data_IF_544283802503
#
_entry.id   IF_544283802503
#
_cell.length_a   1.000
_cell.length_b   1.000
_cell.length_c   1.000
_cell.angle_alpha   90.00
_cell.angle_beta   90.00
_cell.angle_gamma   90.00
#
_symmetry.space_group_name_H-M   'P 1'
#
loop_
_entity.id
_entity.type
_entity.pdbx_description
1 polymer ?
#
# COMPACT_ATOMS: atom_id res chain seq x y z
N UNK A 1 11.60 -22.65 54.15
CA UNK A 1 10.15 -21.62 54.45
C UNK A 1 9.86 -20.56 53.41
N UNK A 2 11.42 -19.49 53.85
CA UNK A 2 11.56 -18.11 53.23
C UNK A 2 10.93 -18.13 51.68
N UNK A 3 10.82 -19.47 51.15
CA UNK A 3 10.94 -19.11 49.17
C UNK A 3 9.35 -19.43 48.98
N UNK A 4 8.63 -20.39 49.93
CA UNK A 4 7.22 -20.34 49.79
C UNK A 4 6.62 -18.77 49.67
N UNK A 5 6.62 -18.03 50.55
CA UNK A 5 5.99 -16.82 51.44
C UNK A 5 6.74 -15.54 49.77
N UNK A 6 7.86 -15.71 49.46
CA UNK A 6 8.25 -14.68 48.06
C UNK A 6 7.11 -14.76 47.17
N UNK A 7 6.74 -15.77 46.46
CA UNK A 7 6.01 -16.41 45.34
C UNK A 7 4.58 -16.39 45.55
N UNK A 8 4.02 -16.62 46.96
CA UNK A 8 2.77 -15.45 47.35
C UNK A 8 2.41 -14.44 47.28
N UNK A 9 3.84 -13.53 47.58
CA UNK A 9 3.44 -11.77 47.88
C UNK A 9 3.51 -11.71 46.43
N UNK A 10 4.63 -12.55 44.86
CA UNK A 10 4.25 -12.04 43.68
C UNK A 10 3.10 -12.60 43.33
N UNK A 11 2.69 -13.62 43.47
CA UNK A 11 1.00 -13.94 42.83
C UNK A 11 0.00 -12.97 43.43
N UNK A 12 0.39 -12.26 44.94
CA UNK A 12 -0.74 -11.55 45.19
C UNK A 12 -0.86 -10.10 44.85
N UNK A 13 0.41 -9.63 44.79
CA UNK A 13 0.78 -8.93 43.70
C UNK A 13 0.71 -7.90 42.26
N UNK A 14 0.74 -9.15 41.35
CA UNK A 14 0.16 -9.79 40.24
C UNK A 14 -1.43 -9.49 39.98
N UNK A 15 -2.17 -10.30 41.10
CA UNK A 15 -3.49 -10.30 41.04
C UNK A 15 -3.98 -8.91 41.60
N UNK A 16 -3.24 -8.16 42.23
CA UNK A 16 -3.89 -6.77 42.66
C UNK A 16 -3.65 -6.00 41.45
N UNK A 17 -2.26 -5.94 41.14
CA UNK A 17 -2.17 -5.41 39.62
C UNK A 17 -3.39 -5.75 38.53
N UNK A 18 -3.55 -6.67 38.44
CA UNK A 18 -4.74 -7.15 37.18
C UNK A 18 -5.64 -6.29 37.41
N UNK A 19 -6.47 -6.52 39.00
CA UNK A 19 -7.81 -5.91 39.45
C UNK A 19 -7.79 -4.82 39.34
N UNK A 20 -6.91 -3.73 39.42
CA UNK A 20 -6.36 -2.01 39.39
C UNK A 20 -6.46 -1.95 37.71
N UNK A 21 -6.16 -2.88 36.86
CA UNK A 21 -6.13 -1.84 35.30
C UNK A 21 -7.40 -2.47 35.41
N UNK A 22 -8.03 -3.90 35.42
CA UNK A 22 -9.06 -4.08 35.10
C UNK A 22 -10.79 -2.80 35.53
N UNK A 23 -9.95 -2.70 36.80
CA UNK A 23 -10.78 -1.07 37.55
C UNK A 23 -10.92 0.22 36.77
N UNK A 24 -9.55 0.44 36.19
CA UNK A 24 -9.58 1.78 35.10
C UNK A 24 -10.01 0.98 33.95
N UNK A 25 -10.01 0.11 33.40
CA UNK A 25 -10.34 -0.44 31.76
C UNK A 25 -11.94 -0.25 32.10
N UNK A 26 -12.71 -0.61 32.72
CA UNK A 26 -14.31 -0.18 33.12
C UNK A 26 -14.32 1.21 33.01
N UNK A 27 -14.07 1.82 33.88
CA UNK A 27 -13.93 3.20 33.73
C UNK A 27 -13.65 4.19 32.79
N UNK A 28 -12.96 3.39 31.84
CA UNK A 28 -12.35 4.15 30.43
C UNK A 28 -13.36 3.61 29.11
N UNK A 29 -13.96 2.60 29.75
CA UNK A 29 -15.18 2.05 28.88
C UNK A 29 -16.55 2.93 28.85
N UNK A 30 -16.61 2.99 30.39
CA UNK A 30 -17.94 3.80 30.65
C UNK A 30 -17.80 5.19 30.01
N UNK A 31 -16.49 5.69 29.96
CA UNK A 31 -16.62 7.11 29.91
C UNK A 31 -16.18 7.13 28.03
N UNK A 32 -15.89 6.31 27.51
CA UNK A 32 -16.10 5.95 25.89
C UNK A 32 -17.78 6.05 25.55
N UNK A 33 -18.31 5.30 25.95
CA UNK A 33 -19.73 5.07 26.32
C UNK A 33 -20.43 6.24 26.43
N UNK A 34 -20.40 6.93 27.34
CA UNK A 34 -20.98 8.76 27.82
C UNK A 34 -20.36 9.47 26.34
N UNK A 35 -19.11 9.09 25.73
CA UNK A 35 -18.87 10.57 24.98
C UNK A 35 -19.24 9.62 23.75
N UNK A 36 -19.78 8.60 23.20
CA UNK A 36 -20.19 8.12 21.93
C UNK A 36 -21.41 8.61 21.27
N UNK A 37 -22.24 8.55 23.12
CA UNK A 37 -23.49 8.61 22.75
C UNK A 37 -23.65 10.03 22.76
N UNK A 38 -22.63 11.24 23.71
CA UNK A 38 -22.83 12.79 23.47
C UNK A 38 -22.59 13.09 22.22
N UNK A 39 -21.81 12.20 21.27
CA UNK A 39 -21.50 12.73 20.07
C UNK A 39 -22.70 12.14 19.00
N UNK A 40 -23.26 11.34 19.26
CA UNK A 40 -24.59 10.86 18.46
C UNK A 40 -25.95 11.72 18.73
N UNK A 41 -26.08 12.03 20.10
CA UNK A 41 -27.04 13.31 20.41
C UNK A 41 -26.94 14.41 20.15
N UNK A 42 -25.02 14.95 19.32
CA UNK A 42 -24.91 16.37 19.02
C UNK A 42 -25.13 15.68 17.26
N UNK A 43 -25.13 15.34 16.86
CA UNK A 43 -25.28 14.64 15.21
C UNK A 43 -26.60 14.55 15.06
N UNK A 44 -27.30 14.72 16.02
CA UNK A 44 -29.05 14.23 15.71
C UNK A 44 -29.70 15.71 15.90
N UNK A 45 -28.66 16.80 16.87
CA UNK A 45 -29.31 17.85 17.35
C UNK A 45 -30.45 17.74 18.25
N UNK A 46 -30.66 16.40 19.17
CA UNK A 46 -31.50 16.48 19.95
C UNK A 46 -31.27 16.73 21.50
N UNK A 47 -31.80 17.70 22.09
CA UNK A 47 -31.36 18.05 23.65
C UNK A 47 -31.38 17.04 24.79
N UNK A 48 -32.05 15.72 24.55
CA UNK A 48 -32.68 14.96 25.36
C UNK A 48 -31.59 13.60 24.88
N UNK A 49 -30.73 13.03 25.73
CA UNK A 49 -29.57 11.94 25.86
C UNK A 49 -30.55 10.50 25.69
N UNK A 50 -31.64 10.84 26.25
CA UNK A 50 -32.77 9.35 26.86
C UNK A 50 -33.47 9.25 25.12
N UNK A 51 -33.49 10.16 24.34
CA UNK A 51 -34.74 9.65 23.63
C UNK A 51 -33.09 9.20 22.26
N UNK A 52 -32.09 9.19 22.30
CA UNK A 52 -30.91 8.90 21.35
C UNK A 52 -30.24 7.56 21.79
N UNK A 53 -30.95 7.19 23.26
CA UNK A 53 -30.70 5.79 23.75
C UNK A 53 -31.32 4.65 23.75
N UNK A 54 -31.11 3.54 22.47
CA UNK A 54 -32.32 2.19 22.05
C UNK A 54 -31.87 1.52 23.44
N UNK A 55 -32.61 0.49 23.91
CA UNK A 55 -32.77 -0.65 24.87
C UNK A 55 -32.10 -1.87 24.61
N UNK A 56 -31.73 -1.69 22.70
CA UNK A 56 -31.05 -2.60 22.43
C UNK A 56 -29.39 -2.37 22.81
N UNK A 57 -29.15 -1.26 22.68
CA UNK A 57 -27.54 -0.44 22.55
C UNK A 57 -27.39 -0.26 24.28
N UNK A 58 -28.06 -0.08 24.94
CA UNK A 58 -28.38 -0.32 26.35
C UNK A 58 -27.92 -1.81 26.88
N UNK A 59 -28.39 -2.85 26.45
CA UNK A 59 -28.36 -4.35 26.91
C UNK A 59 -27.19 -4.96 26.25
N UNK A 60 -26.34 -4.22 25.26
CA UNK A 60 -25.26 -4.53 24.70
C UNK A 60 -23.83 -4.27 25.58
N UNK A 61 -24.15 -2.67 25.67
CA UNK A 61 -23.51 -1.69 26.62
C UNK A 61 -23.23 -2.38 28.34
N UNK A 62 -24.58 -2.93 28.67
CA UNK A 62 -24.75 -3.81 29.99
C UNK A 62 -24.24 -5.10 30.00
N UNK A 63 -24.11 -5.62 28.76
CA UNK A 63 -23.70 -6.96 28.74
C UNK A 63 -22.37 -7.18 28.51
N UNK A 64 -21.59 -5.70 28.20
CA UNK A 64 -20.36 -5.52 27.99
C UNK A 64 -19.94 -5.80 29.28
N UNK A 65 -20.11 -4.49 30.30
CA UNK A 65 -20.15 -4.09 31.43
C UNK A 65 -19.90 -5.16 32.63
N UNK A 66 -20.94 -6.43 31.90
CA UNK A 66 -21.59 -7.12 32.89
C UNK A 66 -20.03 -8.35 32.64
N UNK A 67 -19.94 -8.17 31.00
CA UNK A 67 -18.74 -9.31 31.04
C UNK A 67 -17.17 -8.75 31.46
N UNK A 68 -17.41 -7.61 31.62
CA UNK A 68 -16.21 -7.19 32.42
C UNK A 68 -15.75 -7.22 33.30
N UNK A 69 -17.19 -6.71 34.00
CA UNK A 69 -17.36 -6.77 35.80
C UNK A 69 -17.76 -8.61 36.32
N UNK A 70 -17.71 -9.26 35.57
CA UNK A 70 -17.63 -10.76 35.37
C UNK A 70 -16.36 -11.02 35.86
N UNK A 71 -15.51 -10.44 36.47
CA UNK A 71 -14.12 -10.65 36.72
C UNK A 71 -13.99 -11.57 38.20
N UNK A 72 -14.04 -13.19 39.02
CA UNK A 72 -15.00 -13.72 40.26
C UNK A 72 -13.67 -12.56 41.16
N UNK A 73 -14.29 -11.68 41.74
CA UNK A 73 -14.22 -10.62 43.22
C UNK A 73 -13.33 -12.43 43.91
N UNK A 74 -12.48 -11.51 44.10
CA UNK A 74 -10.97 -12.36 45.33
C UNK A 74 -11.59 -12.89 45.91
N UNK A 75 -12.31 -14.34 45.97
CA UNK A 75 -12.66 -15.56 46.80
C UNK A 75 -11.35 -16.15 47.46
N UNK A 76 -10.25 -14.95 47.75
CA UNK A 76 -8.86 -15.13 48.95
C UNK A 76 -9.18 -14.61 49.98
N UNK A 77 -9.78 -13.79 50.51
CA UNK A 77 -10.06 -12.64 51.78
C UNK A 77 -10.82 -13.37 52.03
N UNK A 78 -12.07 -13.89 52.04
CA UNK A 78 -12.75 -15.09 52.56
C UNK A 78 -11.66 -16.40 53.31
N UNK A 79 -11.09 -17.03 52.36
CA UNK A 79 -10.00 -18.01 52.58
C UNK A 79 -8.67 -17.37 53.28
N UNK A 80 -8.57 -16.38 53.43
CA UNK A 80 -7.18 -15.73 54.53
C UNK A 80 -7.65 -15.71 55.93
N UNK A 81 -9.16 -15.44 55.97
CA UNK A 81 -9.54 -15.33 57.50
C UNK A 81 -9.92 -17.17 57.87
N UNK A 82 -10.03 -17.86 57.04
CA UNK A 82 -10.20 -19.21 57.62
C UNK A 82 -9.49 -20.26 57.04
N UNK A 83 -8.33 -19.74 58.33
CA UNK A 83 -6.84 -20.33 58.27
C UNK A 83 -6.92 -21.69 59.01
N UNK A 84 -7.67 -22.71 59.27
CA UNK A 84 -8.05 -24.12 59.54
C UNK A 84 -8.85 -25.11 59.22
N UNK A 85 -8.19 -25.74 57.97
CA UNK A 85 -8.75 -27.12 57.50
C UNK A 85 -9.07 -27.60 56.00
N UNK A 86 -7.91 -27.94 55.44
CA UNK A 86 -7.51 -29.58 54.52
C UNK A 86 -8.39 -29.38 53.01
N UNK A 87 -7.52 -29.29 52.35
CA UNK A 87 -7.09 -30.09 51.35
C UNK A 87 -7.41 -29.29 49.91
N UNK A 88 -6.02 -29.49 48.97
CA UNK A 88 -5.80 -29.06 47.50
C UNK A 88 -6.17 -30.17 46.64
N UNK A 89 -6.18 -29.25 45.28
CA UNK A 89 -6.10 -29.98 44.07
C UNK A 89 -6.81 -30.23 43.48
N UNK A 90 -7.81 -29.44 42.59
CA UNK A 90 -7.69 -29.66 40.54
C UNK A 90 -8.52 -28.52 39.72
N UNK A 91 -9.40 -28.12 40.63
CA UNK A 91 -10.12 -26.99 40.35
C UNK A 91 -9.67 -25.42 39.89
N UNK A 92 -8.84 -25.11 40.49
CA UNK A 92 -7.61 -23.66 40.90
C UNK A 92 -6.94 -23.71 39.59
N UNK A 93 -6.81 -24.95 38.37
CA UNK A 93 -5.65 -24.57 37.44
C UNK A 93 -6.84 -24.29 35.89
N UNK A 94 -8.03 -25.21 36.46
CA UNK A 94 -9.20 -25.06 35.03
C UNK A 94 -9.70 -23.72 35.50
N UNK A 95 -10.12 -22.94 36.13
CA UNK A 95 -10.74 -21.55 36.94
C UNK A 95 -9.70 -20.75 36.13
N UNK A 96 -8.45 -20.77 36.12
CA UNK A 96 -7.48 -19.67 36.13
C UNK A 96 -7.25 -19.90 34.69
N UNK A 97 -7.91 -21.24 33.46
CA UNK A 97 -7.63 -21.51 32.20
C UNK A 97 -8.95 -20.67 31.27
N UNK A 98 -10.11 -20.61 32.16
CA UNK A 98 -11.54 -19.86 31.79
C UNK A 98 -11.24 -18.28 32.20
N UNK A 99 -10.82 -18.04 32.83
CA UNK A 99 -10.27 -16.59 33.20
C UNK A 99 -9.44 -15.66 32.57
N UNK A 100 -8.73 -16.56 31.92
CA UNK A 100 -7.62 -16.43 30.54
C UNK A 100 -8.64 -16.51 29.18
N UNK A 101 -9.39 -16.38 29.33
CA UNK A 101 -10.26 -16.47 28.00
C UNK A 101 -10.80 -14.47 27.90
N UNK A 102 -11.37 -13.98 28.81
CA UNK A 102 -11.68 -12.51 29.02
C UNK A 102 -10.24 -11.89 28.97
N UNK A 103 -9.09 -12.19 29.42
CA UNK A 103 -7.94 -11.26 29.07
C UNK A 103 -7.92 -10.82 27.28
N UNK A 104 -7.95 -12.33 26.93
CA UNK A 104 -8.09 -12.19 25.23
C UNK A 104 -8.67 -11.02 24.89
N UNK A 105 -10.51 -11.04 25.08
CA UNK A 105 -11.44 -10.39 24.81
C UNK A 105 -10.57 -8.82 25.72
N UNK A 106 -10.16 -8.55 26.40
CA UNK A 106 -9.84 -7.16 26.47
C UNK A 106 -8.51 -7.24 25.57
N UNK A 107 -7.76 -7.75 25.01
CA UNK A 107 -6.99 -7.26 23.72
C UNK A 107 -7.91 -6.93 22.04
N UNK A 108 -8.85 -7.43 22.09
CA UNK A 108 -10.14 -7.10 21.10
C UNK A 108 -10.13 -5.48 21.30
N UNK A 109 -10.51 -5.20 23.22
CA UNK A 109 -11.00 -3.45 23.40
C UNK A 109 -9.70 -2.92 23.12
N UNK A 110 -8.26 -3.44 23.71
CA UNK A 110 -7.11 -2.21 22.78
C UNK A 110 -7.43 -2.40 21.65
N UNK A 111 -7.55 -3.53 20.62
CA UNK A 111 -7.36 -2.92 19.19
C UNK A 111 -8.18 -2.11 19.14
N UNK A 112 -9.56 -1.85 19.66
CA UNK A 112 -10.65 -0.95 19.58
C UNK A 112 -9.73 0.27 19.85
N UNK A 113 -9.52 0.41 20.80
CA UNK A 113 -9.06 2.00 21.63
C UNK A 113 -8.09 2.36 20.64
N UNK A 114 -6.91 1.42 20.09
CA UNK A 114 -5.92 1.71 18.82
C UNK A 114 -6.06 2.17 17.97
N UNK A 115 -7.88 1.71 17.37
CA UNK A 115 -8.15 1.75 16.30
C UNK A 115 -8.72 3.46 16.38
N UNK A 116 -9.12 4.00 17.22
CA UNK A 116 -9.42 5.28 17.32
C UNK A 116 -8.91 6.40 17.41
N UNK A 117 -7.64 6.09 17.98
CA UNK A 117 -6.38 7.01 18.23
C UNK A 117 -5.63 7.12 16.52
N UNK A 118 -5.17 6.54 16.20
CA UNK A 118 -5.04 6.41 13.93
C UNK A 118 -6.08 7.04 13.78
N UNK A 119 -5.74 8.39 13.13
CA UNK A 119 -6.90 9.23 11.89
C UNK A 119 -7.03 8.84 10.55
N UNK A 120 -6.57 7.23 10.38
CA UNK A 120 -7.03 6.16 9.16
C UNK A 120 -8.49 5.45 9.39
N UNK A 121 -8.91 5.25 10.58
CA UNK A 121 -10.35 5.03 10.75
C UNK A 121 -11.37 6.36 10.81
N UNK A 122 -11.47 7.34 10.89
CA UNK A 122 -11.97 8.58 10.80
C UNK A 122 -12.79 8.18 9.08
N UNK A 123 -11.76 7.85 8.17
CA UNK A 123 -11.90 8.06 6.43
C UNK A 123 -12.59 6.89 5.70
N UNK A 124 -13.65 7.15 5.04
CA UNK A 124 -14.82 6.43 4.36
C UNK A 124 -14.84 5.45 4.50
N UNK A 125 -13.10 5.04 3.59
CA UNK A 125 -12.65 4.28 2.93
C UNK A 125 -12.35 2.62 4.16
N UNK A 126 -12.09 2.88 5.42
CA UNK A 126 -12.38 2.04 6.40
C UNK A 126 -13.35 1.82 6.73
N UNK A 127 -14.51 2.47 6.62
CA UNK A 127 -15.76 2.01 7.29
C UNK A 127 -16.13 1.21 6.19
N UNK A 128 -15.91 0.91 4.67
CA UNK A 128 -16.16 0.28 3.79
C UNK A 128 -15.73 -0.88 3.99
N UNK A 129 -14.14 -0.99 3.99
CA UNK A 129 -13.63 -2.03 4.37
C UNK A 129 -13.94 -2.97 5.49
N UNK A 130 -14.25 -2.30 6.64
CA UNK A 130 -14.82 -3.12 8.12
C UNK A 130 -16.05 -3.70 7.78
N UNK A 131 -17.01 -3.10 6.73
CA UNK A 131 -18.51 -4.18 6.46
C UNK A 131 -17.80 -5.14 5.40
N UNK A 132 -16.89 -5.21 4.86
CA UNK A 132 -16.06 -6.39 3.95
C UNK A 132 -15.77 -7.43 4.92
N UNK A 133 -15.21 -6.99 5.72
CA UNK A 133 -14.43 -7.87 6.62
C UNK A 133 -15.06 -8.87 8.08
N UNK A 134 -16.34 -8.61 8.21
CA UNK A 134 -16.95 -9.55 9.22
C UNK A 134 -16.75 -10.81 9.11
N UNK A 135 -16.08 -11.81 8.14
CA UNK A 135 -15.78 -12.96 7.80
C UNK A 135 -15.02 -13.56 7.01
N UNK A 136 -14.10 -12.16 6.28
CA UNK A 136 -13.20 -12.57 5.15
C UNK A 136 -11.82 -11.85 5.42
N UNK A 137 -11.94 -10.82 6.24
CA UNK A 137 -10.69 -10.70 6.74
C UNK A 137 -9.48 -10.95 6.87
N UNK A 138 -9.81 -11.46 7.72
CA UNK A 138 -8.94 -12.53 8.75
C UNK A 138 -7.97 -13.57 8.02
N UNK A 139 -8.92 -13.94 6.81
CA UNK A 139 -8.10 -15.15 5.86
C UNK A 139 -7.60 -14.58 4.87
N UNK A 140 -8.41 -13.35 4.23
CA UNK A 140 -7.26 -12.36 3.43
C UNK A 140 -5.87 -11.79 3.64
N UNK A 141 -5.90 -11.29 5.24
CA UNK A 141 -5.07 -10.54 5.82
C UNK A 141 -3.82 -11.77 6.20
N UNK A 142 -4.27 -13.43 6.47
CA UNK A 142 -3.64 -14.52 6.49
C UNK A 142 -2.90 -14.96 5.00
N UNK A 143 -4.11 -14.79 4.04
CA UNK A 143 -3.12 -14.86 2.48
C UNK A 143 -2.09 -14.23 1.99
N UNK A 144 -2.37 -12.66 3.01
CA UNK A 144 -1.36 -11.47 2.04
C UNK A 144 -0.21 -11.61 3.16
N UNK A 145 -0.25 -12.21 4.52
CA UNK A 145 0.82 -12.29 5.35
C UNK A 145 1.70 -13.35 4.42
N UNK A 146 1.01 -14.70 4.82
CA UNK A 146 1.61 -16.08 3.68
C UNK A 146 2.03 -15.84 2.72
N UNK A 147 1.54 -14.74 1.81
CA UNK A 147 1.93 -15.07 0.22
C UNK A 147 3.38 -13.72 0.35
N UNK A 148 3.31 -12.99 1.10
CA UNK A 148 4.72 -12.25 1.50
C UNK A 148 5.72 -12.85 2.11
N UNK A 149 5.15 -13.71 2.83
CA UNK A 149 6.30 -14.46 3.91
C UNK A 149 7.01 -16.06 2.76
N UNK A 150 6.51 -15.94 2.28
CA UNK A 150 6.87 -17.08 0.87
C UNK A 150 7.32 -16.65 -0.30
N UNK A 151 7.06 -15.32 -0.34
CA UNK A 151 8.37 -14.73 -1.55
C UNK A 151 9.51 -14.69 -0.74
N UNK A 152 10.36 -15.50 -1.56
CA UNK A 152 12.16 -15.26 -1.12
C UNK A 152 12.28 -13.89 -1.78
N UNK A 153 13.19 -13.31 -0.74
CA UNK A 153 13.86 -12.10 -0.73
C UNK A 153 14.71 -11.93 -1.64
N UNK A 154 15.16 -11.19 -2.64
CA UNK A 154 15.95 -10.37 -3.48
C UNK A 154 17.41 -11.60 -3.52
N UNK A 155 17.93 -11.28 -1.90
CA UNK A 155 19.16 -12.01 -2.13
C UNK A 155 19.45 -13.67 -1.80
N UNK A 156 18.21 -14.10 -1.57
CA UNK A 156 17.60 -15.84 -1.48
C UNK A 156 17.41 -16.17 -2.79
N UNK A 157 16.65 -15.40 -3.52
CA UNK A 157 16.44 -15.86 -5.02
C UNK A 157 17.82 -15.94 -5.35
N UNK A 158 18.38 -14.86 -5.34
CA UNK A 158 19.98 -14.94 -6.17
C UNK A 158 20.61 -16.13 -5.78
N UNK A 159 20.87 -16.02 -4.70
CA UNK A 159 21.35 -17.30 -3.73
C UNK A 159 20.72 -18.89 -4.61
N UNK A 160 19.53 -18.81 -4.34
CA UNK A 160 18.64 -19.98 -5.20
C UNK A 160 19.10 -20.60 -6.41
N UNK A 161 19.28 -18.98 -7.36
CA UNK A 161 19.54 -19.09 -9.09
C UNK A 161 21.13 -19.44 -9.20
N UNK A 162 21.82 -19.13 -8.65
CA UNK A 162 23.32 -19.52 -8.44
C UNK A 162 23.34 -21.07 -7.97
N UNK A 163 22.86 -21.28 -6.56
CA UNK A 163 22.49 -22.89 -6.25
C UNK A 163 22.10 -23.82 -7.75
N UNK A 164 21.59 -23.24 -8.63
CA UNK A 164 20.66 -23.85 -9.65
C UNK A 164 21.60 -24.11 -10.40
N UNK A 165 22.04 -23.16 -10.98
CA UNK A 165 23.11 -23.16 -11.99
C UNK A 165 24.53 -23.97 -12.05
N UNK A 166 25.41 -23.99 -10.10
CA UNK A 166 25.92 -24.48 -9.56
C UNK A 166 25.72 -26.15 -9.98
N UNK A 167 24.38 -26.62 -9.55
CA UNK A 167 23.58 -27.79 -10.16
C UNK A 167 23.41 -28.33 -11.48
N UNK A 168 22.71 -27.32 -12.30
CA UNK A 168 22.94 -27.91 -13.22
C UNK A 168 24.02 -28.05 -14.38
N UNK A 169 24.75 -27.00 -14.33
CA UNK A 169 26.17 -27.30 -14.55
C UNK A 169 27.07 -28.60 -14.40
N UNK A 170 27.09 -29.16 -13.15
CA UNK A 170 27.46 -30.12 -12.72
C UNK A 170 26.88 -31.29 -13.38
N UNK A 171 25.11 -31.07 -13.72
CA UNK A 171 24.33 -32.52 -14.46
C UNK A 171 25.00 -32.78 -15.98
N UNK A 172 25.19 -31.18 -16.59
CA UNK A 172 25.72 -31.54 -17.40
C UNK A 172 27.10 -32.06 -17.95
N UNK A 173 28.03 -31.82 -16.86
CA UNK A 173 29.06 -32.41 -17.29
C UNK A 173 29.31 -34.04 -16.76
N UNK A 174 28.27 -34.58 -16.23
CA UNK A 174 27.98 -35.88 -16.00
C UNK A 174 26.81 -35.96 -16.82
N UNK A 175 26.02 -35.98 -17.44
CA UNK A 175 25.27 -36.55 -18.64
C UNK A 175 26.61 -36.17 -19.73
N UNK A 176 27.01 -35.18 -20.15
CA UNK A 176 28.33 -35.24 -21.46
C UNK A 176 29.14 -36.39 -21.06
N UNK A 177 29.85 -36.87 -19.47
CA UNK A 177 30.65 -37.67 -19.76
C UNK A 177 30.17 -39.11 -19.53
N UNK A 178 28.60 -39.17 -19.26
CA UNK A 178 27.95 -40.72 -19.92
C UNK A 178 27.55 -41.36 -21.34
N UNK A 179 27.30 -39.67 -22.31
CA UNK A 179 27.72 -39.74 -23.53
C UNK A 179 29.14 -40.51 -24.01
N UNK A 180 29.81 -39.77 -23.59
CA UNK A 180 31.43 -40.34 -24.48
C UNK A 180 31.82 -41.57 -23.83
N UNK A 181 31.05 -42.11 -22.57
CA UNK A 181 31.64 -43.44 -22.14
C UNK A 181 30.89 -44.04 -22.79
N UNK A 182 29.39 -44.20 -23.09
CA UNK A 182 28.44 -44.92 -23.90
C UNK A 182 29.02 -45.25 -24.91
N UNK A 183 29.34 -43.92 -25.58
CA UNK A 183 29.68 -44.10 -27.26
C UNK A 183 30.97 -44.63 -27.35
N UNK A 184 32.06 -44.63 -26.65
CA UNK A 184 33.64 -45.30 -26.73
C UNK A 184 33.18 -46.79 -26.63
N UNK A 185 31.98 -47.27 -25.30
CA UNK A 185 31.82 -48.80 -25.14
C UNK A 185 31.11 -49.43 -26.38
N UNK A 186 30.24 -48.70 -27.17
CA UNK A 186 30.14 -49.15 -28.61
C UNK A 186 30.89 -49.15 -29.61
N UNK A 187 32.03 -48.37 -29.72
CA UNK A 187 32.93 -48.81 -30.65
C UNK A 187 33.87 -49.44 -29.80
N UNK A 188 34.29 -50.06 -28.84
CA UNK A 188 34.76 -50.80 -28.16
C UNK A 188 34.39 -52.34 -28.64
N UNK A 189 32.75 -52.34 -28.54
CA UNK A 189 32.67 -53.39 -28.37
C UNK A 189 31.49 -54.09 -30.25
N UNK A 190 31.47 -52.94 -31.02
CA UNK A 190 31.39 -53.18 -32.44
C UNK A 190 32.55 -53.47 -33.29
N UNK A 191 33.77 -52.35 -32.65
CA UNK A 191 35.19 -52.74 -33.76
C UNK A 191 36.32 -53.38 -33.17
N UNK A 192 36.81 -53.12 -31.97
CA UNK A 192 37.59 -53.60 -31.44
C UNK A 192 37.92 -54.88 -30.74
N UNK A 193 36.71 -55.74 -30.51
CA UNK A 193 36.48 -57.06 -30.29
C UNK A 193 36.48 -58.14 -31.35
N UNK A 194 37.26 -59.17 -31.39
CA UNK A 194 36.94 -59.61 -32.82
C UNK A 194 35.50 -60.71 -32.59
N UNK A 195 35.25 -61.15 -31.79
CA UNK A 195 33.65 -61.48 -31.84
C UNK A 195 32.53 -60.06 -31.92
N UNK A 196 32.27 -59.96 -32.28
CA UNK A 196 31.04 -58.97 -32.38
C UNK A 196 29.45 -59.24 -31.42
N UNK A 197 29.82 -58.73 -30.19
CA UNK A 197 28.72 -59.11 -29.16
C UNK A 197 27.29 -57.69 -30.16
N UNK A 198 26.37 -58.42 -30.68
CA UNK A 198 25.09 -57.61 -30.94
C UNK A 198 24.17 -57.05 -29.98
N UNK A 199 24.09 -58.15 -28.81
CA UNK A 199 23.22 -57.65 -27.85
C UNK A 199 23.95 -56.35 -26.87
N UNK A 200 24.86 -56.45 -26.74
CA UNK A 200 25.73 -55.67 -25.89
C UNK A 200 25.76 -54.48 -26.67
N UNK A 201 25.96 -54.29 -27.98
CA UNK A 201 25.92 -53.16 -28.79
C UNK A 201 24.99 -52.26 -28.58
N UNK A 202 23.48 -53.11 -28.92
CA UNK A 202 22.12 -52.24 -28.41
C UNK A 202 22.35 -51.54 -27.19
N UNK A 203 22.34 -52.51 -26.13
CA UNK A 203 22.59 -52.23 -24.63
C UNK A 203 22.88 -50.43 -24.57
N UNK A 204 24.25 -50.52 -25.05
CA UNK A 204 25.07 -49.51 -25.03
C UNK A 204 24.54 -48.56 -25.91
N UNK A 205 23.86 -48.58 -27.06
CA UNK A 205 23.00 -48.16 -28.08
C UNK A 205 22.04 -46.98 -27.28
N UNK A 206 21.22 -48.19 -26.32
CA UNK A 206 19.70 -47.59 -25.29
C UNK A 206 20.33 -46.64 -24.32
N UNK A 207 21.29 -47.00 -23.72
CA UNK A 207 22.38 -46.38 -22.66
C UNK A 207 22.96 -44.76 -23.50
N UNK A 208 23.40 -44.74 -24.96
CA UNK A 208 23.64 -43.65 -25.08
C UNK A 208 22.85 -42.91 -25.70
N UNK A 209 21.19 -43.15 -26.23
CA UNK A 209 20.41 -42.29 -26.51
C UNK A 209 19.79 -41.66 -25.41
N UNK A 210 19.35 -42.44 -24.34
CA UNK A 210 19.13 -41.85 -22.89
C UNK A 210 20.09 -41.10 -22.70
N UNK A 211 21.29 -40.84 -22.15
CA UNK A 211 22.26 -40.28 -21.92
C UNK A 211 22.34 -39.05 -22.63
N UNK A 212 21.85 -39.09 -23.71
CA UNK A 212 21.79 -37.49 -25.36
C UNK A 212 20.55 -37.32 -24.85
N UNK A 213 19.36 -38.05 -24.93
CA UNK A 213 18.19 -37.00 -24.40
C UNK A 213 18.14 -36.80 -22.95
N UNK A 214 18.41 -37.43 -21.88
CA UNK A 214 19.33 -36.70 -20.59
C UNK A 214 19.75 -34.90 -20.74
N UNK A 215 21.32 -35.23 -21.29
CA UNK A 215 21.90 -34.09 -22.14
C UNK A 215 21.42 -33.06 -22.84
N UNK A 216 20.45 -33.47 -23.22
CA UNK A 216 19.21 -32.34 -24.28
C UNK A 216 18.78 -31.50 -23.12
N UNK A 217 17.91 -32.37 -22.08
CA UNK A 217 17.01 -32.08 -21.19
C UNK A 217 17.49 -30.99 -19.81
N UNK A 218 18.99 -31.15 -20.06
CA UNK A 218 19.21 -29.99 -18.63
C UNK A 218 20.10 -29.08 -19.50
N UNK A 219 20.30 -29.23 -20.77
CA UNK A 219 20.48 -28.07 -21.45
C UNK A 219 19.33 -27.16 -21.70
N UNK A 220 18.40 -27.69 -22.21
CA UNK A 220 17.29 -27.13 -22.03
C UNK A 220 16.82 -26.20 -20.37
N UNK A 221 16.96 -26.80 -19.42
CA UNK A 221 16.40 -26.79 -18.55
C UNK A 221 17.68 -25.24 -18.14
N UNK A 222 18.75 -25.10 -18.10
CA UNK A 222 20.00 -24.26 -18.36
C UNK A 222 19.70 -22.85 -19.22
N UNK A 223 18.67 -23.13 -20.31
CA UNK A 223 18.82 -22.08 -20.98
C UNK A 223 17.57 -21.25 -20.52
N UNK A 224 16.48 -22.42 -20.27
CA UNK A 224 15.12 -21.48 -19.78
C UNK A 224 15.74 -20.71 -18.16
N UNK A 225 16.66 -21.28 -17.24
CA UNK A 225 17.55 -20.56 -15.81
C UNK A 225 17.62 -18.94 -17.05
N UNK A 226 18.71 -19.38 -17.78
CA UNK A 226 19.39 -18.04 -18.51
C UNK A 226 18.80 -17.21 -18.81
N UNK A 227 17.93 -17.20 -19.20
CA UNK A 227 16.30 -16.56 -20.03
C UNK A 227 15.98 -15.65 -18.30
N UNK A 228 15.35 -16.50 -17.38
CA UNK A 228 14.68 -15.85 -16.70
C UNK A 228 15.96 -14.88 -15.82
N UNK A 229 17.35 -14.90 -15.70
CA UNK A 229 18.78 -13.63 -15.90
C UNK A 229 17.92 -12.74 -16.60
N UNK A 230 17.93 -12.66 -17.50
CA UNK A 230 17.96 -11.92 -18.61
C UNK A 230 16.44 -11.12 -19.07
N UNK A 231 15.36 -11.85 -18.52
CA UNK A 231 14.23 -10.89 -18.17
C UNK A 231 14.57 -9.42 -17.13
N UNK A 232 15.42 -9.71 -15.92
CA UNK A 232 15.84 -8.67 -15.03
C UNK A 232 16.69 -7.97 -15.81
N UNK A 233 17.72 -8.09 -16.24
CA UNK A 233 18.89 -7.46 -16.94
C UNK A 233 18.08 -6.65 -17.72
N UNK A 234 17.45 -7.00 -18.17
CA UNK A 234 16.32 -6.14 -19.59
C UNK A 234 15.54 -5.39 -18.98
N UNK A 235 14.46 -5.56 -18.06
CA UNK A 235 14.26 -4.43 -17.02
C UNK A 235 15.18 -3.45 -16.62
N UNK A 236 16.00 -3.52 -16.12
CA UNK A 236 16.74 -2.72 -15.69
C UNK A 236 17.23 -1.56 -17.13
N UNK A 237 17.82 -2.75 -18.25
CA UNK A 237 18.02 -2.02 -19.36
C UNK A 237 17.22 -0.88 -19.98
N UNK A 238 16.03 -1.47 -19.47
CA UNK A 238 14.46 -0.32 -19.75
C UNK A 238 14.53 0.54 -19.16
N UNK A 239 14.64 0.21 -17.87
CA UNK A 239 14.75 1.16 -16.71
C UNK A 239 15.65 2.70 -17.04
N UNK A 240 16.92 2.69 -17.60
CA UNK A 240 17.82 3.29 -17.94
C UNK A 240 17.78 3.60 -18.91
N UNK A 241 16.79 3.90 -20.38
CA UNK A 241 16.38 3.82 -21.26
C UNK A 241 15.52 4.95 -20.99
N UNK A 242 14.40 4.38 -20.29
CA UNK A 242 13.33 5.18 -19.54
C UNK A 242 14.10 6.60 -19.21
N UNK A 243 14.84 6.18 -18.08
CA UNK A 243 15.31 7.39 -17.70
C UNK A 243 16.04 8.92 -18.68
N UNK A 244 16.55 8.39 -19.63
CA UNK A 244 17.21 8.50 -20.73
C UNK A 244 16.06 9.74 -21.82
N UNK A 245 15.46 8.75 -21.69
CA UNK A 245 13.89 9.67 -22.50
C UNK A 245 13.52 10.62 -21.84
N UNK A 246 12.91 9.98 -20.55
CA UNK A 246 12.57 11.22 -19.71
C UNK A 246 13.21 12.65 -19.29
N UNK A 247 14.46 12.13 -19.69
CA UNK A 247 15.51 13.63 -19.20
C UNK A 247 15.50 14.30 -20.28
N UNK A 248 15.23 13.66 -21.90
CA UNK A 248 14.95 14.51 -23.42
C UNK A 248 13.57 15.14 -23.37
N UNK A 249 12.58 14.23 -22.40
CA UNK A 249 11.20 14.86 -22.52
C UNK A 249 11.14 16.33 -21.68
N UNK A 250 11.84 15.82 -20.38
CA UNK A 250 12.29 17.14 -19.75
C UNK A 250 13.32 18.27 -20.16
N UNK A 251 13.80 18.10 -21.05
CA UNK A 251 14.57 19.16 -22.03
C UNK A 251 13.49 19.79 -23.02
N UNK A 252 13.27 19.32 -23.45
CA UNK A 252 11.61 19.71 -24.81
C UNK A 252 10.99 20.54 -24.28
N UNK A 253 10.32 19.94 -22.96
CA UNK A 253 9.32 20.78 -21.78
C UNK A 253 10.00 21.99 -21.07
N UNK A 254 11.10 21.83 -20.93
CA UNK A 254 11.69 23.25 -20.61
C UNK A 254 11.63 24.69 -21.82
N UNK A 255 12.82 23.73 -22.99
CA UNK A 255 12.48 24.44 -24.40
C UNK A 255 10.69 24.97 -24.55
N UNK A 256 10.18 24.66 -24.66
CA UNK A 256 8.47 24.68 -24.89
C UNK A 256 8.00 25.93 -24.04
N UNK A 257 8.56 25.62 -22.71
CA UNK A 257 8.18 26.63 -21.14
C UNK A 257 8.36 27.73 -21.32
N UNK A 258 9.90 27.87 -22.14
CA UNK A 258 10.49 29.35 -22.93
C UNK A 258 9.74 30.02 -23.80
N UNK A 259 9.13 29.39 -25.01
CA UNK A 259 8.48 29.68 -26.43
C UNK A 259 7.56 30.04 -26.03
N UNK A 260 6.78 29.61 -24.52
CA UNK A 260 5.51 29.79 -24.24
C UNK A 260 5.45 30.75 -23.97
N UNK A 261 6.55 31.54 -23.09
CA UNK A 261 6.93 32.75 -22.10
C UNK A 261 7.46 33.95 -22.82
N UNK A 262 8.68 33.46 -23.76
CA UNK A 262 8.72 34.31 -25.06
C UNK A 262 6.79 35.18 -25.58
N UNK A 263 6.27 34.27 -26.02
CA UNK A 263 5.06 34.45 -26.97
C UNK A 263 4.19 35.30 -26.01
N UNK A 264 3.73 34.88 -24.68
CA UNK A 264 3.40 35.78 -23.80
C UNK A 264 4.37 37.72 -23.46
N UNK A 265 5.23 37.46 -23.83
CA UNK A 265 5.75 38.73 -23.54
C UNK A 265 5.76 39.53 -25.15
N UNK A 266 5.83 38.58 -25.75
CA UNK A 266 5.50 39.30 -27.28
C UNK A 266 4.38 39.83 -27.89
N UNK A 267 3.14 39.18 -26.67
CA UNK A 267 1.39 39.35 -26.74
C UNK A 267 1.58 40.67 -25.97
N UNK A 268 2.05 40.94 -24.58
CA UNK A 268 1.73 41.90 -23.74
C UNK A 268 2.42 42.97 -24.85
N UNK A 269 3.90 43.37 -25.29
CA UNK A 269 4.14 43.73 -25.87
C UNK A 269 3.51 44.14 -27.08
N UNK A 270 2.47 43.71 -27.76
CA UNK A 270 1.58 44.10 -29.22
C UNK A 270 0.46 45.02 -28.15
N UNK A 271 -0.29 44.04 -26.99
CA UNK A 271 -1.04 44.74 -26.55
C UNK A 271 -0.95 46.25 -25.83
N UNK A 272 0.30 46.33 -25.38
CA UNK A 272 0.76 47.63 -25.13
C UNK A 272 0.93 48.83 -25.87
N UNK A 273 1.48 48.44 -27.09
CA UNK A 273 1.91 49.11 -28.26
C UNK A 273 0.44 49.32 -28.73
N UNK A 274 -0.71 48.69 -28.92
CA UNK A 274 -1.95 48.71 -29.33
C UNK A 274 -2.64 50.03 -28.66
N UNK A 275 -2.52 49.40 -27.14
CA UNK A 275 -2.78 50.83 -26.18
C UNK A 275 -2.26 52.23 -26.22
N UNK A 276 -1.05 52.41 -27.07
CA UNK A 276 -0.60 53.53 -26.92
C UNK A 276 -0.69 53.81 -28.38
N UNK A 277 -1.27 53.09 -29.45
CA UNK A 277 -1.52 53.62 -30.69
C UNK A 277 -2.69 54.27 -31.06
N UNK A 278 -4.07 53.68 -30.05
CA UNK A 278 -5.55 53.95 -29.86
C UNK A 278 -5.88 55.55 -29.85
N UNK A 279 -5.17 55.51 -28.73
CA UNK A 279 -5.34 57.15 -28.34
C UNK A 279 -4.80 57.98 -28.99
N UNK A 280 -3.12 57.88 -30.11
CA UNK A 280 -3.42 58.69 -30.43
C UNK A 280 -3.56 58.67 -31.71
N UNK A 281 -4.09 57.30 -32.30
CA UNK A 281 -4.77 57.69 -34.06
C UNK A 281 -6.83 58.49 -33.31
N UNK A 282 -6.80 58.56 -32.24
CA UNK A 282 -8.14 59.21 -31.85
C UNK A 282 -8.09 60.44 -31.67
N UNK A 283 -6.97 61.16 -31.10
CA UNK A 283 -6.75 62.01 -31.50
C UNK A 283 -6.22 62.96 -32.80
N UNK A 284 -5.70 62.04 -33.40
CA UNK A 284 -5.18 62.36 -35.13
C UNK A 284 -6.36 62.84 -35.79
N UNK A 285 -7.24 62.14 -35.56
CA UNK A 285 -8.93 61.95 -36.34
C UNK A 285 -9.75 62.99 -36.02
N UNK A 286 -9.66 63.56 -34.70
CA UNK A 286 -10.37 64.34 -34.01
C UNK A 286 -9.94 65.77 -34.28
N UNK A 287 -8.32 66.00 -34.26
CA UNK A 287 -7.65 67.08 -34.85
C UNK A 287 -7.93 67.24 -36.16
N UNK A 288 -7.81 66.12 -37.35
CA UNK A 288 -8.51 66.21 -38.66
C UNK A 288 -9.83 66.77 -38.94
N UNK A 289 -10.44 66.28 -38.10
CA UNK A 289 -12.00 66.23 -38.27
C UNK A 289 -12.52 67.81 -37.76
N UNK A 290 -11.84 68.36 -37.05
CA UNK A 290 -12.08 69.46 -36.61
C UNK A 290 -11.70 70.72 -37.07
N UNK A 291 -10.20 70.31 -37.79
CA UNK A 291 -9.69 70.70 -38.70
C UNK A 291 -11.13 71.54 -40.10
N UNK A 292 -10.91 70.16 -40.76
CA UNK A 292 -11.97 69.58 -41.68
C UNK A 292 -13.79 70.30 -41.59
N UNK A 293 -14.02 70.86 -40.34
CA UNK A 293 -15.03 71.43 -39.88
C UNK A 293 -15.16 72.77 -39.77
N UNK A 294 -13.37 72.93 -39.44
CA UNK A 294 -13.45 74.33 -39.36
C UNK A 294 -13.01 75.03 -40.76
N UNK A 295 -12.21 74.72 -41.99
CA UNK A 295 -11.86 74.98 -43.15
C UNK A 295 -13.71 74.78 -43.88
N UNK A 296 -14.65 73.87 -43.37
CA UNK A 296 -16.09 73.81 -43.93
C UNK A 296 -16.87 75.20 -43.72
N UNK A 297 -16.67 75.61 -42.26
CA UNK A 297 -17.48 76.51 -42.01
C UNK A 297 -16.84 77.98 -42.55
N UNK A 298 -15.50 78.27 -42.86
CA UNK A 298 -14.82 79.04 -43.60
C UNK A 298 -15.45 79.32 -44.79
N UNK A 299 -15.86 78.27 -45.86
CA UNK A 299 -15.98 78.18 -46.95
C UNK A 299 -17.90 78.38 -47.35
N UNK A 300 -18.36 78.11 -46.08
CA UNK A 300 -19.95 78.43 -45.94
C UNK A 300 -20.10 80.18 -45.85
N UNK A 301 -19.45 80.27 -44.31
CA UNK A 301 -19.06 82.17 -44.70
C UNK A 301 -18.58 83.44 -45.66
N UNK A 302 -17.76 81.95 -46.43
CA UNK A 302 -17.19 83.26 -47.91
C UNK A 302 -18.21 82.87 -48.79
N UNK A 303 -19.40 82.01 -49.10
CA UNK A 303 -20.14 81.26 -50.02
C UNK A 303 -21.80 82.33 -49.54
N UNK A 304 -21.83 82.41 -48.17
CA UNK A 304 -22.68 83.33 -48.09
C UNK A 304 -22.70 84.99 -48.35
N UNK A 305 -21.02 85.43 -48.04
CA UNK A 305 -20.71 86.75 -48.47
C UNK A 305 -20.29 86.61 -49.71
N UNK A 306 -20.24 86.24 -50.94
CA UNK A 306 -19.96 86.31 -52.39
C UNK A 306 -22.05 85.87 -53.12
N UNK A 307 -22.67 85.09 -52.15
CA UNK A 307 -24.41 85.30 -52.48
C UNK A 307 -25.11 86.58 -52.17
N UNK A 308 -24.62 87.06 -51.30
CA UNK A 308 -25.07 88.40 -50.72
C UNK A 308 -25.48 89.61 -51.62
N UNK A 309 -24.47 89.70 -53.13
CA UNK A 309 -24.36 90.50 -53.95
C UNK A 309 -25.11 90.10 -55.57
N UNK A 310 -26.00 89.72 -55.33
CA UNK A 310 -27.03 89.60 -56.72
C UNK A 310 -28.70 90.06 -56.27
N UNK A 311 -28.73 91.11 -55.40
CA UNK A 311 -30.12 91.22 -55.30
C UNK A 311 -30.73 92.87 -54.44
N UNK A 312 -29.97 93.58 -55.49
CA UNK A 312 -30.22 94.95 -55.26
C UNK A 312 -30.25 96.39 -56.49
N UNK A 313 -31.25 95.67 -57.56
CA UNK A 313 -31.31 97.33 -58.12
C UNK A 313 -32.15 98.48 -57.60
#
# INVERSE_FOLDING_TARGET
>A
MRTCQESSLYSLVLKSIISITTVILVGLIIAYHCCEVQLYVHDIGAEDWRIAMTTERVTLIVLELVAVAIHPYPVGLAAYFQQNKTRPSLSETELEIVLALPMFLRLYLLGRAMMLHSRLFTDTASRSIGALNKGAGCTVLVVAVVARKLELTRAEKHVHNFMMDSHITKRIKIAAANVLRETWLIYKHAKLKSQKDQTRVRDHQRKLLLAIHQLRRVKMEKRCLADQGNTLVDIMKMQNLMYDVLAEVQGCREEMDNHIVNLEKNVEELREGFRILMPLLSNTLSTQNSSIRHLLREREEKAEATGGGEGDR
#
